data_IF_229559065729
#
_entry.id   IF_229559065729
#
_cell.length_a   1.000
_cell.length_b   1.000
_cell.length_c   1.000
_cell.angle_alpha   90.00
_cell.angle_beta   90.00
_cell.angle_gamma   90.00
#
_symmetry.space_group_name_H-M   'P 1'
#
loop_
_entity.id
_entity.type
_entity.pdbx_description
1 polymer ?
#
# COMPACT_ATOMS: atom_id res chain seq x y z
N UNK A 1 7.95 21.07 -6.29
CA UNK A 1 8.28 19.84 -6.15
C UNK A 1 8.29 19.46 -4.79
N UNK A 2 7.46 19.00 -3.91
CA UNK A 2 7.54 18.44 -2.60
C UNK A 2 7.78 16.96 -2.66
N UNK A 3 8.51 17.03 -1.40
CA UNK A 3 8.99 15.76 -0.86
C UNK A 3 8.96 15.37 0.52
N UNK A 4 8.45 14.12 0.97
CA UNK A 4 8.18 13.94 2.19
C UNK A 4 8.49 12.33 2.31
N UNK A 5 9.11 12.89 3.83
CA UNK A 5 9.52 11.93 4.20
C UNK A 5 8.86 11.25 5.28
N UNK A 6 8.93 9.70 5.32
CA UNK A 6 8.07 8.84 6.18
C UNK A 6 8.80 6.97 6.46
N UNK A 7 8.52 6.53 7.07
CA UNK A 7 8.58 5.02 7.09
C UNK A 7 7.81 4.05 6.89
N UNK A 8 8.43 2.41 6.13
CA UNK A 8 7.35 1.58 6.53
C UNK A 8 6.92 0.95 8.19
N UNK A 9 5.88 0.77 8.34
CA UNK A 9 5.47 0.22 9.56
C UNK A 9 4.91 -0.93 9.49
N UNK A 10 4.69 -1.32 7.86
CA UNK A 10 4.10 -2.87 8.13
C UNK A 10 4.32 -3.21 6.87
N UNK A 11 4.54 -4.77 7.26
CA UNK A 11 4.85 -4.57 5.31
C UNK A 11 3.58 -6.63 5.25
N UNK A 12 2.89 -6.76 4.44
CA UNK A 12 2.28 -8.00 4.40
C UNK A 12 1.92 -8.32 2.31
N UNK A 13 2.11 -9.73 3.03
CA UNK A 13 1.62 -10.43 1.22
C UNK A 13 0.27 -10.89 1.30
N UNK A 14 -0.36 -10.77 -0.35
CA UNK A 14 -1.53 -11.72 -0.59
C UNK A 14 -1.40 -13.00 -0.91
N UNK A 15 -1.07 -14.37 -0.40
CA UNK A 15 -0.77 -15.22 -0.87
C UNK A 15 -1.93 -16.38 -1.39
N UNK A 16 -2.94 -15.48 -1.17
CA UNK A 16 -4.13 -16.12 -2.12
C UNK A 16 -5.51 -15.27 -2.10
N UNK A 17 -5.86 -15.58 -2.94
CA UNK A 17 -7.16 -14.52 -3.15
C UNK A 17 -8.08 -15.26 -1.75
N UNK A 18 -9.05 -14.37 -0.86
CA UNK A 18 -9.45 -14.37 -0.06
C UNK A 18 -8.96 -15.16 1.09
N UNK A 19 -7.38 -15.39 1.38
CA UNK A 19 -6.65 -15.90 2.61
C UNK A 19 -6.43 -14.31 3.23
N UNK A 20 -6.50 -14.43 4.50
CA UNK A 20 -5.27 -13.54 5.29
C UNK A 20 -4.44 -13.02 4.73
N UNK A 21 -3.86 -11.53 4.83
CA UNK A 21 -3.14 -11.25 4.65
C UNK A 21 -1.79 -11.72 5.52
N UNK A 22 -0.38 -12.10 4.84
CA UNK A 22 0.19 -12.90 5.51
C UNK A 22 1.53 -11.57 6.06
N UNK A 23 1.26 -11.10 7.76
CA UNK A 23 2.52 -10.55 7.97
C UNK A 23 4.21 -10.60 7.50
N UNK A 24 4.76 -9.87 7.12
CA UNK A 24 6.45 -10.14 7.01
C UNK A 24 7.29 -9.89 7.15
N UNK A 25 8.63 -9.25 7.31
CA UNK A 25 9.37 -8.53 8.16
C UNK A 25 9.87 -7.64 7.13
N UNK A 26 10.36 -8.10 5.76
CA UNK A 26 10.55 -7.87 4.42
C UNK A 26 9.96 -8.70 3.26
N UNK A 27 10.06 -7.92 1.69
CA UNK A 27 9.76 -8.40 0.95
C UNK A 27 10.69 -7.74 -0.57
N UNK A 28 10.77 -8.43 -1.74
CA UNK A 28 11.14 -8.30 -2.70
C UNK A 28 10.19 -8.13 -3.64
N UNK A 29 10.76 -6.42 -4.26
CA UNK A 29 9.77 -5.74 -5.25
C UNK A 29 10.88 -6.16 -6.55
N UNK A 30 9.73 -6.81 -7.55
CA UNK A 30 9.98 -7.16 -8.86
C UNK A 30 9.98 -5.92 -9.94
N UNK A 31 11.02 -5.14 -10.64
CA UNK A 31 10.62 -3.87 -11.80
C UNK A 31 9.78 -4.99 -12.54
N UNK A 32 8.04 -3.78 -12.70
CA UNK A 32 7.29 -4.19 -13.82
C UNK A 32 6.42 -5.11 -13.27
N UNK A 33 6.76 -5.49 -12.02
CA UNK A 33 6.03 -7.13 -11.59
C UNK A 33 4.74 -6.80 -10.53
N UNK A 34 5.89 -6.59 -9.29
CA UNK A 34 4.68 -6.23 -8.14
C UNK A 34 5.40 -6.69 -7.38
N UNK A 35 5.14 -7.36 -6.26
CA UNK A 35 6.16 -8.12 -4.44
C UNK A 35 6.09 -9.58 -5.28
N UNK A 36 6.95 -10.19 -4.85
CA UNK A 36 7.03 -11.21 -4.99
C UNK A 36 6.50 -12.20 -4.35
N UNK A 37 5.58 -13.13 -4.29
CA UNK A 37 4.90 -14.85 -3.57
C UNK A 37 3.39 -13.34 -3.42
N UNK A 38 3.49 -12.19 -3.72
CA UNK A 38 2.06 -11.93 -3.60
C UNK A 38 1.33 -12.09 -5.37
N UNK A 39 -0.28 -12.75 -4.63
CA UNK A 39 -1.13 -12.38 -6.10
C UNK A 39 -1.13 -11.69 -7.29
N UNK A 40 -1.26 -10.22 -6.74
CA UNK A 40 -1.25 -9.10 -7.47
C UNK A 40 -0.18 -9.04 -8.63
N UNK A 41 1.10 -9.90 -8.63
CA UNK A 41 2.34 -9.86 -9.01
C UNK A 41 2.36 -9.98 -10.54
N UNK A 42 2.66 -9.03 -11.13
CA UNK A 42 2.28 -9.14 -13.04
C UNK A 42 1.07 -8.29 -13.09
N UNK A 43 0.34 -7.55 -12.20
CA UNK A 43 -0.90 -6.94 -12.89
C UNK A 43 -0.10 -5.84 -13.41
N UNK A 44 -0.74 -4.51 -14.41
CA UNK A 44 -0.42 -3.67 -15.05
C UNK A 44 -0.57 -2.43 -13.97
N UNK A 45 -1.31 -2.32 -13.50
CA UNK A 45 -1.56 -0.83 -11.74
C UNK A 45 -2.01 -1.21 -11.31
N UNK A 46 -2.36 -2.62 -10.51
CA UNK A 46 -2.60 -2.85 -9.22
C UNK A 46 -1.71 -4.01 -8.76
N UNK A 47 -0.50 -3.62 -8.54
CA UNK A 47 0.70 -4.75 -8.01
C UNK A 47 0.96 -4.49 -6.78
N UNK A 48 0.67 -2.89 -6.24
CA UNK A 48 1.30 -2.88 -4.75
C UNK A 48 0.06 -2.30 -3.94
N UNK A 49 -0.83 -2.18 -3.07
CA UNK A 49 -2.08 -1.38 -1.89
C UNK A 49 -1.02 -0.49 -1.13
N UNK A 50 -0.81 0.38 -0.62
CA UNK A 50 -0.38 1.57 0.52
C UNK A 50 -1.42 2.17 0.83
N UNK A 51 -1.29 2.54 2.13
CA UNK A 51 -2.21 2.89 3.37
C UNK A 51 -1.12 3.47 4.05
N UNK A 52 -1.65 4.43 4.87
CA UNK A 52 -1.03 4.73 5.78
C UNK A 52 -1.30 4.53 7.26
N UNK A 53 -0.90 4.91 8.22
CA UNK A 53 -1.37 4.77 9.94
C UNK A 53 -2.56 5.50 10.30
N UNK A 54 -2.73 6.61 9.42
CA UNK A 54 -3.66 7.70 9.90
C UNK A 54 -4.87 7.25 9.56
N UNK A 55 -5.48 6.72 8.17
CA UNK A 55 -6.25 5.93 7.80
C UNK A 55 -6.35 4.53 8.34
N UNK A 56 -5.95 4.32 8.99
CA UNK A 56 -5.95 2.70 9.69
C UNK A 56 -6.39 3.04 10.86
N UNK A 57 -5.93 4.14 11.69
CA UNK A 57 -6.50 4.80 13.16
C UNK A 57 -7.88 5.55 12.83
N UNK A 58 -7.54 6.23 12.09
CA UNK A 58 -9.26 7.14 11.63
C UNK A 58 -10.38 5.85 11.65
N UNK A 59 -10.57 5.16 10.86
CA UNK A 59 -11.34 3.88 10.97
C UNK A 59 -11.67 2.83 11.93
N UNK A 60 -10.66 3.13 12.95
CA UNK A 60 -10.24 1.90 14.15
C UNK A 60 -10.23 0.68 13.29
N UNK A 61 -9.29 0.36 12.41
CA UNK A 61 -9.12 -1.08 11.63
C UNK A 61 -7.93 -0.89 11.92
N UNK A 62 -7.64 -2.83 12.39
CA UNK A 62 -6.49 -3.91 12.43
C UNK A 62 -5.63 -3.63 10.92
N UNK A 63 -4.21 -3.46 11.30
CA UNK A 63 -2.94 -3.56 10.36
C UNK A 63 -3.66 -5.16 9.59
N UNK A 64 -3.86 -4.86 8.05
CA UNK A 64 -4.19 -5.95 7.32
C UNK A 64 -5.31 -6.02 6.96
N UNK A 65 -6.42 -5.19 7.48
CA UNK A 65 -7.66 -5.55 7.44
C UNK A 65 -8.25 -5.12 5.76
N UNK A 66 -7.21 -3.94 5.27
CA UNK A 66 -7.67 -3.38 3.82
C UNK A 66 -7.05 -4.04 3.05
N UNK A 67 -6.30 -5.10 3.08
CA UNK A 67 -6.06 -6.40 2.11
C UNK A 67 -4.02 -5.57 1.97
N UNK A 68 -3.88 -4.50 2.43
CA UNK A 68 -3.19 -3.30 2.18
C UNK A 68 -1.93 -4.77 2.29
N UNK A 69 -0.86 -4.40 1.23
CA UNK A 69 0.50 -4.50 0.94
C UNK A 69 1.66 -3.69 2.26
N UNK A 70 1.66 -2.61 2.29
CA UNK A 70 2.21 -1.66 3.17
C UNK A 70 1.44 -0.64 3.71
N UNK A 71 2.24 -0.19 5.28
CA UNK A 71 1.62 0.52 5.65
C UNK A 71 2.84 1.71 6.02
N UNK A 72 2.33 3.06 5.48
CA UNK A 72 3.40 4.02 5.81
C UNK A 72 3.30 4.81 6.91
N UNK A 73 4.00 5.10 7.71
CA UNK A 73 3.70 6.00 9.19
C UNK A 73 3.36 7.79 9.15
N UNK A 74 2.16 7.74 9.58
CA UNK A 74 1.07 9.21 9.50
C UNK A 74 0.29 9.42 8.54
N UNK A 75 0.56 10.60 7.66
CA UNK A 75 -0.67 10.38 6.53
C UNK A 75 0.27 10.91 5.37
N UNK A 76 1.18 9.75 5.16
CA UNK A 76 2.38 9.94 4.00
C UNK A 76 1.54 9.96 2.57
N UNK A 77 0.08 9.35 2.62
CA UNK A 77 -0.10 9.47 1.05
C UNK A 77 -1.18 10.18 1.22
N UNK A 78 -1.38 11.11 1.77
CA UNK A 78 -2.32 11.99 1.60
C UNK A 78 -1.96 13.26 0.20
N UNK A 79 -3.18 13.63 -0.36
CA UNK A 79 -2.76 13.91 -1.96
C UNK A 79 -2.02 13.24 -2.75
N UNK A 80 -1.10 12.21 -2.87
CA UNK A 80 -0.54 11.62 -3.59
C UNK A 80 -1.54 11.16 -4.91
N UNK A 81 -0.96 11.60 -6.03
CA UNK A 81 -1.90 11.95 -7.42
C UNK A 81 -1.11 11.15 -8.34
N UNK A 82 -1.32 10.37 -9.14
CA UNK A 82 -0.81 9.50 -10.27
C UNK A 82 0.43 10.11 -10.87
N UNK A 83 1.51 9.54 -11.01
CA UNK A 83 2.53 9.25 -11.21
C UNK A 83 3.82 9.92 -10.24
N UNK A 84 3.31 10.08 -9.01
CA UNK A 84 4.15 10.24 -7.52
C UNK A 84 4.55 9.45 -7.28
N UNK A 85 6.23 9.21 -7.08
CA UNK A 85 7.12 8.50 -6.47
C UNK A 85 7.33 8.20 -5.52
N UNK A 86 7.54 6.65 -5.18
CA UNK A 86 7.50 6.71 -3.86
C UNK A 86 8.76 5.64 -3.68
N UNK A 87 9.54 6.22 -2.96
CA UNK A 87 10.63 5.22 -2.94
C UNK A 87 10.68 4.69 -2.06
N UNK A 88 10.84 3.39 -1.68
CA UNK A 88 10.43 2.25 -0.25
C UNK A 88 11.78 1.45 -0.35
N UNK A 89 12.79 2.31 1.18
CA UNK A 89 14.00 0.86 1.05
C UNK A 89 14.59 1.00 -0.29
N UNK A 90 14.91 -0.42 -0.83
CA UNK A 90 16.13 -0.23 -2.25
C UNK A 90 15.30 0.31 -3.59
N UNK A 91 13.63 -0.07 -3.36
CA UNK A 91 12.77 -0.06 -4.29
C UNK A 91 12.06 1.30 -4.80
N UNK A 92 11.47 1.57 -6.02
CA UNK A 92 10.70 2.76 -6.43
C UNK A 92 9.73 2.42 -6.82
N UNK A 93 8.68 2.72 -6.19
CA UNK A 93 7.35 2.38 -7.21
C UNK A 93 6.41 3.49 -7.26
N UNK A 94 5.94 3.72 -8.39
CA UNK A 94 4.81 4.51 -8.96
C UNK A 94 3.30 4.65 -8.87
N UNK A 95 3.00 5.68 -8.36
CA UNK A 95 1.10 5.62 -7.98
C UNK A 95 0.65 5.56 -9.56
N UNK A 96 -0.17 4.86 -9.03
CA UNK A 96 -0.86 4.32 -10.72
C UNK A 96 -2.74 4.81 -10.13
N UNK A 97 -3.19 4.04 -9.33
CA UNK A 97 -4.34 5.04 -9.02
C UNK A 97 -4.89 4.84 -7.83
N UNK A 98 -5.83 5.21 -7.16
CA UNK A 98 -6.40 5.76 -5.96
C UNK A 98 -7.09 3.84 -5.52
N UNK A 99 -7.40 3.66 -4.90
CA UNK A 99 -7.80 2.08 -4.49
C UNK A 99 -9.60 2.81 -4.09
N UNK A 100 -10.56 2.13 -5.18
CA UNK A 100 -11.70 2.13 -4.88
C UNK A 100 -12.59 1.08 -3.56
N UNK A 101 -13.29 1.69 -2.99
CA UNK A 101 -14.25 1.08 -2.31
C UNK A 101 -14.50 -0.19 -2.93
N UNK A 102 -14.52 -1.26 -1.98
CA UNK A 102 -14.99 -2.75 -2.33
C UNK A 102 -16.25 -3.16 -1.34
N UNK A 103 -17.23 -4.13 -1.60
CA UNK A 103 -18.53 -4.10 -0.85
C UNK A 103 -18.00 -4.75 0.25
N UNK A 104 -16.59 -5.45 -0.10
CA UNK A 104 -16.60 -6.36 1.47
C UNK A 104 -16.32 -5.60 2.80
N UNK A 105 -15.52 -4.58 2.59
CA UNK A 105 -15.37 -3.40 3.90
C UNK A 105 -16.07 -3.25 4.21
N UNK A 106 -18.21 -3.12 3.87
CA UNK A 106 -19.11 -2.96 4.86
C UNK A 106 -19.28 -4.49 5.70
N UNK A 107 -18.97 -5.69 5.34
CA UNK A 107 -18.64 -6.51 6.03
C UNK A 107 -17.88 -6.95 7.59
N UNK A 108 -16.54 -5.95 7.36
CA UNK A 108 -16.12 -5.42 8.29
C UNK A 108 -16.38 -4.71 9.47
N UNK A 109 -17.25 -3.52 8.83
CA UNK A 109 -17.48 -2.24 9.79
C UNK A 109 -18.59 -1.67 8.76
N UNK A 110 -19.62 -1.88 9.46
CA UNK A 110 -21.49 -1.03 8.79
C UNK A 110 -20.68 0.11 8.53
N UNK A 111 -21.38 0.72 7.04
CA UNK A 111 -20.99 1.93 6.15
C UNK A 111 -19.56 1.96 6.05
N UNK A 112 -18.86 1.60 6.26
CA UNK A 112 -17.22 1.40 6.25
C UNK A 112 -16.95 2.10 4.48
N UNK A 113 -17.64 1.21 3.56
CA UNK A 113 -17.83 1.53 1.98
C UNK A 113 -17.53 2.71 2.00
N UNK A 114 -18.66 3.54 2.32
CA UNK A 114 -18.89 4.76 1.78
C UNK A 114 -18.10 5.73 2.59
N UNK A 115 -17.62 5.44 3.53
CA UNK A 115 -16.65 6.51 4.79
C UNK A 115 -15.52 6.50 4.47
N UNK A 116 -15.11 5.19 3.71
CA UNK A 116 -13.51 5.43 3.33
C UNK A 116 -13.28 5.78 1.87
N UNK A 117 -14.18 6.24 1.28
CA UNK A 117 -14.17 6.79 0.07
C UNK A 117 -12.85 7.35 0.00
N UNK A 118 -12.19 7.69 -0.72
CA UNK A 118 -10.85 8.53 -1.06
C UNK A 118 -9.87 8.25 -0.43
N UNK A 119 -9.74 7.25 0.34
CA UNK A 119 -8.95 6.97 1.78
C UNK A 119 -8.51 5.49 1.81
N UNK A 120 -9.31 4.48 1.06
CA UNK A 120 -8.86 3.36 1.14
C UNK A 120 -7.68 2.70 0.74
N UNK A 121 -7.10 3.51 0.16
CA UNK A 121 -5.56 3.52 -0.08
C UNK A 121 -4.81 3.64 -1.74
N UNK A 122 -3.54 3.52 -1.99
CA UNK A 122 -3.07 4.11 -3.39
C UNK A 122 -2.21 2.68 -3.67
N UNK A 123 -2.97 2.14 -4.65
CA UNK A 123 -2.00 1.20 -5.80
C UNK A 123 -1.12 1.79 -6.58
N UNK A 124 0.32 0.96 -6.76
CA UNK A 124 1.01 1.60 -7.07
C UNK A 124 1.41 0.38 -8.49
N UNK A 125 2.75 0.99 -8.64
CA UNK A 125 3.72 -0.15 -9.89
C UNK A 125 5.13 -0.25 -9.60
N UNK A 126 6.03 -1.06 -9.49
CA UNK A 126 7.05 -1.23 -8.90
C UNK A 126 8.10 -1.09 -10.51
N UNK A 127 8.42 0.22 -10.44
CA UNK A 127 9.41 0.97 -11.15
C UNK A 127 10.80 0.12 -11.32
N UNK A 128 11.69 -0.19 -9.91
CA UNK A 128 12.88 -0.40 -9.80
C UNK A 128 12.16 -1.19 -8.81
N UNK A 129 12.85 -2.30 -8.45
CA UNK A 129 12.90 -3.79 -8.24
C UNK A 129 14.03 -3.49 -6.37
N UNK A 130 13.65 -4.11 -5.59
CA UNK A 130 14.63 -4.15 -4.49
C UNK A 130 14.02 -4.60 -3.82
N UNK A 131 14.98 -4.95 -2.71
CA UNK A 131 14.02 -5.77 -0.96
C UNK A 131 14.04 -4.21 -0.26
N UNK A 132 12.75 -4.32 0.62
CA UNK A 132 11.65 -3.69 1.44
C UNK A 132 11.64 -4.26 2.70
N UNK A 133 11.91 -3.78 3.75
CA UNK A 133 12.17 -3.84 4.64
C UNK A 133 11.37 -3.18 6.18
N UNK A 134 10.87 -3.79 7.08
CA UNK A 134 9.78 -2.76 8.15
C UNK A 134 10.48 -1.53 8.78
N UNK A 135 10.65 -0.68 9.10
CA UNK A 135 11.57 0.61 9.29
C UNK A 135 12.21 1.20 8.53
N UNK A 136 12.32 0.62 7.19
CA UNK A 136 12.89 1.32 6.23
C UNK A 136 12.15 2.55 5.47
N UNK A 137 13.13 3.68 5.11
CA UNK A 137 12.66 5.18 4.94
C UNK A 137 12.03 5.11 3.77
N UNK A 138 11.12 6.07 3.54
CA UNK A 138 9.63 5.73 2.43
C UNK A 138 9.64 7.39 2.33
N UNK A 139 9.82 7.91 1.01
CA UNK A 139 10.49 9.65 0.44
C UNK A 139 9.26 8.67 -0.93
N UNK A 140 8.53 10.24 -0.37
CA UNK A 140 7.22 10.58 -1.65
C UNK A 140 7.46 11.52 -2.23
N UNK A 141 7.59 11.36 -3.70
CA UNK A 141 7.98 12.60 -3.80
C UNK A 141 6.68 12.87 -5.78
N UNK A 142 5.94 14.46 -5.22
CA UNK A 142 5.10 14.77 -6.22
C UNK A 142 6.09 14.77 -7.45
#
# INVERSE_FOLDING_TARGET
>A
MSTKETKITHIFLKTAHGAPMEPVGHATAITGEGLQNDVSRGRTRRQVLIVDTQTIKEFGLSPGTLRENIILEGQGLSGAQRGTIIKLGDAKLEVTLNCAPCDYLDDIKTGLQDDIEGKRGTLCRVLDGGVITVGDLAIISN
#
